data_IF_162980930658
#
_entry.id   IF_162980930658
#
_cell.length_a   1.000
_cell.length_b   1.000
_cell.length_c   1.000
_cell.angle_alpha   90.00
_cell.angle_beta   90.00
_cell.angle_gamma   90.00
#
_symmetry.space_group_name_H-M   'P 1'
#
loop_
_entity.id
_entity.type
_entity.pdbx_description
1 polymer ?
#
# COMPACT_ATOMS: atom_id res chain seq x y z
N UNK A 1 12.09 15.70 -11.83
CA UNK A 1 11.42 14.79 -13.60
C UNK A 1 10.00 15.03 -13.35
N UNK A 2 8.84 15.23 -12.58
CA UNK A 2 7.99 15.20 -13.12
C UNK A 2 7.38 17.20 -13.27
N UNK A 3 7.69 17.76 -11.88
CA UNK A 3 7.68 19.27 -12.10
C UNK A 3 9.01 19.51 -13.31
N UNK A 4 9.78 18.99 -13.76
CA UNK A 4 10.51 19.68 -15.11
C UNK A 4 9.32 19.27 -16.57
N UNK A 5 8.53 18.09 -16.18
CA UNK A 5 7.77 17.96 -17.05
C UNK A 5 6.08 19.14 -17.04
N UNK A 6 6.29 20.54 -15.81
CA UNK A 6 5.18 20.86 -15.44
C UNK A 6 4.01 20.50 -14.83
N UNK A 7 4.22 19.62 -14.55
CA UNK A 7 3.49 18.88 -13.20
C UNK A 7 4.23 20.07 -12.15
N UNK A 8 2.24 20.78 -11.14
CA UNK A 8 1.82 21.20 -10.60
C UNK A 8 2.57 20.04 -9.04
N UNK A 9 3.17 20.24 -7.91
CA UNK A 9 2.89 19.16 -6.92
C UNK A 9 3.05 19.86 -5.89
N UNK A 10 1.79 20.26 -4.93
CA UNK A 10 1.64 20.59 -3.98
C UNK A 10 2.36 19.66 -2.75
N UNK A 11 2.44 20.23 -1.63
CA UNK A 11 2.59 19.27 -0.78
C UNK A 11 2.19 20.57 0.43
N UNK A 12 1.31 19.41 1.65
CA UNK A 12 0.77 20.51 2.60
C UNK A 12 -0.37 20.61 2.76
N UNK A 13 -1.71 20.76 1.64
CA UNK A 13 -2.97 20.73 1.96
C UNK A 13 -3.34 19.33 1.41
N UNK A 14 -4.44 19.31 2.24
CA UNK A 14 -5.26 18.27 2.79
C UNK A 14 -6.52 18.22 1.88
N UNK A 15 -6.62 17.14 1.25
CA UNK A 15 -7.97 16.73 0.13
C UNK A 15 -9.21 16.16 1.56
N UNK A 16 -10.11 16.74 1.48
CA UNK A 16 -11.27 16.45 2.31
C UNK A 16 -12.02 15.72 1.49
N UNK A 17 -12.28 16.01 -0.43
CA UNK A 17 -12.61 14.92 -0.82
C UNK A 17 -13.04 15.50 -2.17
N UNK A 18 -13.99 14.64 -3.09
CA UNK A 18 -13.38 14.64 -4.24
C UNK A 18 -15.30 15.14 -4.90
N UNK A 19 -15.25 16.40 -5.40
CA UNK A 19 -16.39 16.57 -5.85
C UNK A 19 -16.61 16.48 -7.23
N UNK A 20 -18.34 16.04 -7.07
CA UNK A 20 -18.83 15.83 -8.45
C UNK A 20 -20.20 16.80 -8.54
N UNK A 21 -20.80 17.05 -9.85
CA UNK A 21 -21.86 17.21 -10.29
C UNK A 21 -22.99 16.47 -11.47
N UNK A 22 -23.67 15.78 -11.56
CA UNK A 22 -24.07 15.21 -12.59
C UNK A 22 -23.60 13.69 -12.73
N UNK A 23 -23.22 13.22 -11.53
CA UNK A 23 -22.68 11.81 -11.49
C UNK A 23 -21.39 12.31 -12.57
N UNK A 24 -20.16 13.58 -12.53
CA UNK A 24 -18.78 13.85 -13.01
C UNK A 24 -18.12 14.28 -11.97
N UNK A 25 -17.19 13.86 -11.56
CA UNK A 25 -16.05 15.05 -11.05
C UNK A 25 -16.27 16.34 -11.19
N UNK A 26 -15.99 17.46 -10.57
CA UNK A 26 -15.53 18.68 -10.70
C UNK A 26 -14.33 18.97 -10.29
N UNK A 27 -13.55 18.27 -9.46
CA UNK A 27 -12.39 18.59 -8.59
C UNK A 27 -12.01 18.01 -7.84
N UNK A 28 -11.89 18.87 -6.66
CA UNK A 28 -11.16 18.36 -5.11
C UNK A 28 -11.34 19.33 -4.35
N UNK A 29 -12.09 19.17 -3.62
CA UNK A 29 -11.45 20.49 -1.80
C UNK A 29 -10.47 20.12 -1.36
N UNK A 30 -10.38 21.11 -0.51
CA UNK A 30 -8.65 20.86 -0.43
C UNK A 30 -9.04 21.88 1.17
N UNK A 31 -7.84 21.78 2.23
CA UNK A 31 -7.91 22.91 3.28
C UNK A 31 -7.26 24.59 2.97
N UNK A 32 -7.36 24.37 1.75
CA UNK A 32 -6.48 25.78 0.83
C UNK A 32 -7.29 26.27 0.00
N UNK A 33 -8.43 25.40 -0.17
CA UNK A 33 -9.17 25.78 -1.33
C UNK A 33 -9.48 24.42 -2.31
N UNK A 34 -10.94 24.97 -3.54
CA UNK A 34 -11.36 23.81 -4.36
C UNK A 34 -10.22 23.80 -5.60
N UNK A 35 -9.77 23.20 -6.07
CA UNK A 35 -8.99 22.45 -7.54
C UNK A 35 -10.06 21.84 -8.42
N UNK A 36 -10.18 22.43 -9.40
CA UNK A 36 -11.22 22.37 -10.45
C UNK A 36 -10.56 21.00 -11.32
N UNK A 37 -11.24 20.28 -11.47
CA UNK A 37 -10.48 19.15 -12.84
C UNK A 37 -11.84 18.22 -13.62
N UNK A 38 -11.41 17.76 -14.46
CA UNK A 38 -12.24 16.78 -15.74
C UNK A 38 -12.06 15.68 -15.14
N UNK A 39 -10.81 15.57 -14.69
CA UNK A 39 -10.58 14.03 -14.55
C UNK A 39 -9.77 14.02 -12.53
N UNK A 40 -9.98 12.97 -11.95
CA UNK A 40 -9.37 12.97 -10.80
C UNK A 40 -8.80 11.28 -10.67
N UNK A 41 -7.80 11.54 -10.09
CA UNK A 41 -6.99 10.19 -9.51
C UNK A 41 -6.70 10.32 -8.00
N UNK A 42 -7.63 9.05 -7.55
CA UNK A 42 -7.12 8.87 -6.01
C UNK A 42 -6.52 7.96 -5.60
N UNK A 43 -5.12 8.08 -5.03
CA UNK A 43 -4.16 6.98 -5.28
C UNK A 43 -3.76 7.46 -3.16
N UNK A 44 -4.94 7.21 -2.05
CA UNK A 44 -4.56 7.84 -0.78
C UNK A 44 -4.29 6.98 0.03
N UNK A 45 -3.95 5.39 -0.46
CA UNK A 45 -3.80 4.46 0.57
C UNK A 45 -4.81 3.96 1.02
N UNK A 46 -5.09 3.87 2.28
CA UNK A 46 -5.92 2.92 3.56
C UNK A 46 -6.98 4.62 3.28
N UNK A 47 -6.99 5.70 3.36
CA UNK A 47 -7.88 6.81 3.17
C UNK A 47 -8.53 6.75 1.78
N UNK A 48 -8.36 6.29 1.08
CA UNK A 48 -9.23 6.21 -0.30
C UNK A 48 -10.45 6.19 -0.10
N UNK A 49 -10.90 4.94 0.83
CA UNK A 49 -12.46 4.20 0.88
C UNK A 49 -12.76 5.93 1.74
N UNK A 50 -12.47 6.78 2.57
CA UNK A 50 -13.00 7.87 2.83
C UNK A 50 -13.41 8.93 1.85
N UNK A 51 -12.42 8.85 1.08
CA UNK A 51 -12.66 9.94 -0.15
C UNK A 51 -13.63 9.98 -0.80
N UNK A 52 -13.84 8.51 -1.36
CA UNK A 52 -14.88 7.84 -2.06
C UNK A 52 -16.10 7.72 -1.30
N UNK A 53 -16.45 7.63 -0.60
CA UNK A 53 -17.67 7.72 0.28
C UNK A 53 -18.72 8.51 0.02
N UNK A 54 -18.37 9.95 0.14
CA UNK A 54 -19.41 10.57 -0.13
C UNK A 54 -20.02 10.82 -1.48
N UNK A 55 -19.10 9.86 -2.43
CA UNK A 55 -19.57 9.82 -4.31
C UNK A 55 -20.46 8.62 -4.40
N UNK A 56 -20.87 7.85 -3.11
CA UNK A 56 -21.48 6.75 -3.10
C UNK A 56 -20.54 5.36 -3.72
N UNK A 57 -19.11 5.22 -3.69
CA UNK A 57 -18.57 4.37 -4.26
C UNK A 57 -17.72 3.82 -3.04
N UNK A 58 -18.18 2.11 -2.75
CA UNK A 58 -17.92 1.41 -1.79
C UNK A 58 -16.58 0.82 -2.16
N UNK A 59 -15.88 1.19 -1.32
CA UNK A 59 -14.05 0.41 -1.59
C UNK A 59 -13.79 -0.13 -0.72
N UNK A 60 -13.98 -1.24 0.04
CA UNK A 60 -13.84 -1.86 1.53
C UNK A 60 -11.70 -2.18 1.51
N UNK A 61 -11.47 -0.91 1.93
CA UNK A 61 -9.70 -0.97 2.18
C UNK A 61 -10.02 -1.28 3.77
N UNK A 62 -9.21 -2.15 4.52
CA UNK A 62 -9.26 -2.32 5.60
C UNK A 62 -7.18 -1.63 5.80
N UNK A 63 -7.28 -0.46 6.82
CA UNK A 63 -5.85 -0.33 7.24
C UNK A 63 -5.37 -1.48 8.46
N UNK A 64 -4.24 -1.81 8.16
CA UNK A 64 -3.53 -3.08 9.06
C UNK A 64 -2.03 -2.53 9.14
N UNK A 65 -1.78 -1.99 10.50
CA UNK A 65 -0.50 -1.57 10.88
C UNK A 65 0.58 -2.44 11.28
N UNK A 66 1.98 -2.62 10.55
CA UNK A 66 2.79 -3.49 10.15
C UNK A 66 3.78 -2.73 11.09
N UNK A 67 4.61 -3.54 12.20
CA UNK A 67 5.76 -3.42 12.41
C UNK A 67 7.32 -2.99 11.86
N UNK A 68 7.96 -2.59 11.81
CA UNK A 68 9.47 -2.57 11.24
C UNK A 68 10.89 -2.29 12.33
N UNK A 69 11.49 -3.51 12.79
CA UNK A 69 12.56 -2.71 13.42
C UNK A 69 14.09 -2.54 12.11
N UNK A 70 14.76 -1.43 12.61
CA UNK A 70 15.97 -1.71 11.81
C UNK A 70 17.08 -2.36 12.69
N UNK A 71 18.09 -3.23 12.67
CA UNK A 71 19.08 -3.99 13.00
C UNK A 71 20.27 -3.30 12.48
N UNK A 72 21.52 -2.98 13.34
CA UNK A 72 22.71 -3.73 13.07
C UNK A 72 23.39 -4.97 12.83
N UNK A 73 23.68 -5.12 11.89
CA UNK A 73 23.76 -6.94 11.49
C UNK A 73 25.33 -6.81 11.97
N UNK A 74 25.58 -8.20 13.16
CA UNK A 74 27.09 -8.55 13.00
C UNK A 74 27.84 -8.30 11.99
N UNK A 75 29.25 -8.41 12.68
CA UNK A 75 30.22 -8.06 11.28
C UNK A 75 30.54 -9.51 10.73
N UNK A 76 30.33 -10.46 11.44
CA UNK A 76 30.72 -11.83 10.21
C UNK A 76 29.20 -12.33 9.41
N UNK A 77 28.38 -11.53 9.30
CA UNK A 77 27.57 -11.48 8.31
C UNK A 77 27.48 -11.35 6.53
N UNK A 78 28.59 -10.48 6.83
CA UNK A 78 29.21 -10.08 5.39
C UNK A 78 28.31 -8.73 4.87
N UNK A 79 28.91 -8.21 3.73
CA UNK A 79 28.00 -6.88 3.24
C UNK A 79 26.45 -6.54 2.60
N UNK A 80 26.44 -7.74 2.08
CA UNK A 80 24.98 -7.38 1.72
C UNK A 80 24.61 -8.81 1.54
N UNK A 81 23.07 -9.04 2.09
CA UNK A 81 21.96 -10.42 1.76
C UNK A 81 21.30 -10.03 1.04
N UNK A 82 20.50 -11.01 0.23
CA UNK A 82 19.63 -10.58 -0.57
C UNK A 82 18.45 -10.21 0.19
N UNK A 83 17.30 -10.13 -0.06
CA UNK A 83 15.76 -9.17 0.74
C UNK A 83 15.13 -10.92 0.77
N UNK A 84 14.85 -11.50 1.46
CA UNK A 84 14.44 -12.63 1.92
C UNK A 84 12.82 -12.66 2.52
N UNK A 85 11.95 -13.11 2.23
CA UNK A 85 10.51 -13.02 2.78
C UNK A 85 10.52 -14.53 3.19
N UNK A 86 10.35 -14.86 4.57
CA UNK A 86 10.14 -16.31 5.30
C UNK A 86 8.82 -16.09 5.88
N UNK A 87 7.74 -16.97 4.59
CA UNK A 87 6.37 -17.26 5.15
C UNK A 87 6.27 -17.69 6.04
N UNK A 88 6.89 -18.34 6.34
CA UNK A 88 6.61 -19.62 7.70
C UNK A 88 7.24 -18.58 8.65
N UNK A 89 8.24 -17.88 9.35
CA UNK A 89 8.10 -17.22 10.41
C UNK A 89 7.76 -15.80 9.71
N UNK A 90 6.71 -15.71 9.26
CA UNK A 90 6.10 -14.11 8.57
C UNK A 90 6.66 -13.07 8.65
N UNK A 91 7.84 -12.94 8.46
CA UNK A 91 8.85 -11.96 8.56
C UNK A 91 9.72 -11.85 6.99
N UNK A 92 9.89 -10.59 6.56
CA UNK A 92 10.66 -10.16 5.86
C UNK A 92 12.13 -9.52 6.24
N UNK A 93 13.54 -9.65 5.23
CA UNK A 93 14.75 -8.92 5.93
C UNK A 93 14.96 -8.18 4.84
N UNK A 94 15.64 -6.97 5.14
CA UNK A 94 16.16 -6.61 3.80
C UNK A 94 17.39 -5.87 4.10
N UNK A 95 18.47 -6.17 3.22
CA UNK A 95 19.69 -5.07 3.69
C UNK A 95 19.68 -3.26 3.05
N UNK A 96 19.81 -2.73 4.80
CA UNK A 96 19.85 -1.50 4.36
C UNK A 96 21.67 -1.21 4.01
N UNK A 97 21.55 0.22 3.80
CA UNK A 97 23.18 1.05 4.03
C UNK A 97 23.91 0.84 5.06
N UNK A 98 24.94 0.35 4.76
CA UNK A 98 26.42 -0.42 5.38
C UNK A 98 25.50 -1.53 6.21
N UNK A 99 26.04 -1.84 7.37
CA UNK A 99 25.94 -3.41 8.03
C UNK A 99 24.41 -2.88 8.71
N UNK A 100 23.50 -2.48 8.28
CA UNK A 100 22.28 -2.00 8.44
C UNK A 100 20.98 -3.29 7.43
N UNK A 101 20.33 -4.06 8.50
CA UNK A 101 19.13 -4.74 7.67
C UNK A 101 17.64 -4.05 8.39
N UNK A 102 16.37 -4.39 7.50
CA UNK A 102 15.05 -3.59 7.82
C UNK A 102 14.33 -5.31 8.13
N UNK A 103 13.85 -5.62 9.37
CA UNK A 103 13.38 -6.66 9.62
C UNK A 103 11.81 -5.95 9.66
N UNK A 104 10.76 -6.49 8.78
CA UNK A 104 9.20 -6.73 8.50
C UNK A 104 8.63 -7.56 9.15
N UNK A 105 7.24 -7.39 9.37
CA UNK A 105 6.55 -8.30 9.22
C UNK A 105 5.30 -8.61 8.58
N UNK A 106 4.78 -9.54 8.07
CA UNK A 106 3.51 -9.43 7.54
C UNK A 106 2.85 -11.25 7.56
N UNK A 107 2.08 -10.35 8.41
CA UNK A 107 1.64 -11.01 9.07
C UNK A 107 -0.07 -11.33 8.38
N UNK A 108 -0.57 -12.38 8.02
CA UNK A 108 -2.08 -11.87 7.07
C UNK A 108 -3.15 -12.04 8.22
N UNK A 109 -2.67 -12.39 9.74
CA UNK A 109 -3.84 -12.69 10.46
C UNK A 109 -3.79 -11.58 11.61
N UNK A 110 -2.73 -10.08 11.08
CA UNK A 110 -2.91 -9.40 11.86
C UNK A 110 -4.50 -8.37 11.69
N UNK A 111 -5.14 -7.74 13.00
CA UNK A 111 -5.92 -6.93 12.68
C UNK A 111 -6.12 -5.67 12.39
N UNK A 112 -7.47 -5.06 11.93
CA UNK A 112 -7.20 -3.79 11.74
C UNK A 112 -7.12 -2.89 12.83
N UNK A 113 -6.76 -1.45 12.16
CA UNK A 113 -6.42 -0.27 13.10
C UNK A 113 -7.31 0.81 12.74
N UNK A 114 -8.26 0.92 13.75
CA UNK A 114 -9.20 1.50 13.86
C UNK A 114 -9.28 2.73 14.02
N UNK A 115 -8.15 3.53 14.06
CA UNK A 115 -7.96 5.17 13.60
C UNK A 115 -6.15 6.06 13.55
N UNK A 116 -5.84 6.83 12.84
CA UNK A 116 -4.46 7.00 12.60
C UNK A 116 -3.51 7.64 13.46
N UNK A 117 -4.12 7.36 14.63
CA UNK A 117 -3.15 8.07 16.01
C UNK A 117 -2.40 6.57 16.45
N UNK A 118 -3.23 5.17 16.40
CA UNK A 118 -3.37 3.90 16.56
C UNK A 118 -2.10 3.72 15.36
N UNK A 119 -2.65 4.04 14.72
CA UNK A 119 -1.53 3.03 13.16
C UNK A 119 -0.37 3.90 13.34
N UNK A 120 0.29 5.30 13.87
CA UNK A 120 1.27 6.26 14.02
C UNK A 120 2.10 5.50 14.85
N UNK A 121 1.64 4.98 16.04
CA UNK A 121 2.30 4.63 17.11
C UNK A 121 3.57 4.04 16.45
N UNK A 122 4.53 3.72 17.20
CA UNK A 122 5.88 3.02 17.19
C UNK A 122 6.05 1.85 17.55
N UNK A 123 6.54 0.81 16.87
CA UNK A 123 6.39 -0.57 17.08
C UNK A 123 6.33 -0.38 19.10
N UNK A 124 5.82 -1.73 19.29
CA UNK A 124 5.96 -2.02 21.24
C UNK A 124 6.89 -2.83 20.80
N UNK A 125 7.57 -3.08 22.41
CA UNK A 125 8.88 -3.81 22.43
C UNK A 125 8.45 -5.20 21.84
N UNK A 126 7.46 -6.02 22.36
CA UNK A 126 7.26 -7.54 22.17
C UNK A 126 7.24 -7.22 20.14
N UNK A 127 6.81 -6.27 19.77
CA UNK A 127 7.32 -6.37 18.33
C UNK A 127 8.50 -6.69 18.06
N UNK A 128 9.07 -5.84 18.38
CA UNK A 128 10.36 -5.54 17.99
C UNK A 128 11.39 -6.82 18.35
N UNK A 129 10.79 -7.45 19.54
CA UNK A 129 11.48 -8.53 19.77
C UNK A 129 11.39 -9.78 18.92
N UNK A 130 9.98 -9.64 18.48
CA UNK A 130 9.69 -11.16 18.00
C UNK A 130 10.00 -11.49 16.57
N UNK A 131 10.76 -9.96 15.83
CA UNK A 131 10.99 -9.64 14.50
C UNK A 131 12.54 -9.99 14.74
N UNK A 132 13.46 -9.72 16.03
CA UNK A 132 14.43 -9.88 16.25
C UNK A 132 14.73 -11.48 16.31
N UNK A 133 14.28 -12.31 17.04
CA UNK A 133 13.94 -13.54 17.51
C UNK A 133 14.07 -14.60 16.11
N UNK A 134 12.83 -14.00 14.87
CA UNK A 134 12.99 -14.29 13.85
C UNK A 134 14.06 -13.95 12.96
N UNK A 135 14.63 -12.97 12.85
CA UNK A 135 15.78 -12.35 12.38
C UNK A 135 16.75 -13.81 12.48
N UNK A 136 17.10 -13.67 13.72
CA UNK A 136 18.30 -14.43 14.73
C UNK A 136 18.03 -15.96 14.41
N UNK A 137 16.71 -16.45 14.19
CA UNK A 137 16.34 -17.76 13.45
C UNK A 137 16.81 -18.03 12.40
N UNK A 138 16.26 -17.20 11.42
CA UNK A 138 16.87 -17.44 10.10
C UNK A 138 18.13 -16.78 9.66
N UNK A 139 19.01 -16.47 10.31
CA UNK A 139 20.08 -15.95 9.96
C UNK A 139 21.33 -16.19 11.25
N UNK A 140 21.60 -17.76 11.69
CA UNK A 140 22.77 -17.66 12.91
C UNK A 140 23.72 -17.29 12.87
N UNK A 141 24.07 -16.71 14.02
CA UNK A 141 25.38 -15.62 14.31
C UNK A 141 24.53 -14.36 14.47
N UNK A 142 23.00 -13.70 14.24
CA UNK A 142 22.80 -12.49 14.67
C UNK A 142 21.88 -12.29 15.94
N UNK A 143 22.80 -13.40 16.69
CA UNK A 143 21.56 -13.16 17.55
C UNK A 143 22.39 -11.91 18.95
N UNK A 144 23.71 -11.35 17.98
CA UNK A 144 24.37 -10.52 18.92
C UNK A 144 23.64 -9.31 17.89
N UNK A 145 22.58 -9.33 17.13
CA UNK A 145 22.90 -7.93 16.48
C UNK A 145 22.15 -6.76 17.03
N UNK A 146 22.24 -5.38 17.26
CA UNK A 146 21.31 -4.38 17.36
C UNK A 146 20.35 -3.87 17.46
N UNK A 147 19.51 -3.73 17.54
CA UNK A 147 18.43 -2.26 17.70
C UNK A 147 19.17 -1.35 17.43
N UNK A 148 18.50 -0.36 16.34
CA UNK A 148 18.71 0.73 15.99
C UNK A 148 17.75 1.87 15.95
N UNK A 149 16.76 1.11 15.57
CA UNK A 149 15.41 2.00 15.80
C UNK A 149 14.17 0.89 14.74
N UNK A 150 12.82 1.96 15.16
CA UNK A 150 11.89 1.03 14.93
C UNK A 150 10.92 2.00 14.48
N UNK A 151 9.73 1.49 13.31
CA UNK A 151 8.74 2.68 12.95
C UNK A 151 7.14 1.77 12.35
N UNK A 152 6.44 1.80 12.08
CA UNK A 152 5.60 1.22 11.34
C UNK A 152 4.73 1.93 10.24
N UNK A 153 4.43 1.12 9.53
CA UNK A 153 4.01 1.37 7.97
C UNK A 153 2.01 0.85 8.40
N UNK A 154 1.16 1.62 7.45
CA UNK A 154 -0.41 0.86 7.31
C UNK A 154 -0.14 0.62 5.94
N UNK A 155 -0.64 -0.87 5.98
CA UNK A 155 -1.24 -1.52 4.91
C UNK A 155 -2.61 -1.21 4.56
N UNK A 156 -3.20 -0.63 3.22
CA UNK A 156 -4.27 -0.98 2.83
C UNK A 156 -4.88 -1.74 2.29
N UNK A 157 -5.33 -2.98 2.81
CA UNK A 157 -5.61 -4.52 2.61
C UNK A 157 -7.06 -4.49 2.36
N UNK A 158 -7.25 -5.11 0.86
CA UNK A 158 -8.30 -5.21 0.25
C UNK A 158 -8.74 -6.64 0.93
N UNK A 159 -10.06 -7.05 0.53
CA UNK A 159 -10.37 -7.97 1.00
C UNK A 159 -9.56 -9.53 0.43
N UNK A 160 -9.56 -9.36 -0.88
CA UNK A 160 -8.74 -10.50 -1.94
C UNK A 160 -7.10 -9.86 -1.41
N UNK A 161 -6.53 -9.10 -1.03
CA UNK A 161 -5.44 -8.46 -1.10
C UNK A 161 -5.00 -8.74 -2.16
N UNK A 162 -5.70 -8.00 -3.45
CA UNK A 162 -5.19 -7.67 -4.20
C UNK A 162 -5.89 -6.15 -4.83
N UNK A 163 -4.84 -5.60 -5.75
CA UNK A 163 -4.77 -4.39 -5.62
C UNK A 163 -6.36 -3.60 -6.84
N UNK A 164 -7.33 -2.59 -6.05
CA UNK A 164 -8.40 -2.21 -7.36
C UNK A 164 -7.85 -0.73 -7.54
N UNK A 165 -8.12 -0.91 -9.28
CA UNK A 165 -6.81 0.48 -9.55
C UNK A 165 -8.20 0.41 -11.39
N UNK A 166 -7.90 1.85 -11.70
CA UNK A 166 -8.68 2.07 -12.74
C UNK A 166 -9.67 2.93 -13.22
N UNK A 167 -10.90 3.21 -13.79
CA UNK A 167 -11.48 4.13 -14.16
C UNK A 167 -12.93 3.26 -12.67
N UNK A 168 -13.28 4.15 -12.35
CA UNK A 168 -14.62 4.12 -11.33
C UNK A 168 -16.03 4.24 -12.43
N UNK A 169 -16.86 2.98 -12.85
CA UNK A 169 -17.58 2.94 -13.58
C UNK A 169 -19.19 3.87 -13.14
N UNK A 170 -19.18 4.42 -11.52
CA UNK A 170 -20.20 5.15 -10.80
C UNK A 170 -20.38 6.63 -11.21
N UNK A 171 -18.84 6.96 -11.53
CA UNK A 171 -18.55 8.42 -11.61
C UNK A 171 -17.92 8.80 -12.76
N UNK A 172 -17.91 9.56 -13.76
CA UNK A 172 -17.13 9.74 -14.47
C UNK A 172 -16.22 10.60 -14.63
N UNK A 173 -15.06 10.37 -15.16
CA UNK A 173 -14.00 10.94 -15.26
C UNK A 173 -13.29 10.73 -13.63
N UNK A 174 -13.39 9.45 -12.53
CA UNK A 174 -13.25 9.26 -11.52
C UNK A 174 -12.15 8.17 -11.47
N UNK A 175 -10.96 8.17 -11.40
CA UNK A 175 -9.89 6.90 -11.39
C UNK A 175 -9.33 6.40 -9.68
N UNK A 176 -9.15 5.50 -9.79
CA UNK A 176 -8.55 4.65 -8.37
C UNK A 176 -7.69 3.93 -8.63
N UNK A 177 -6.69 4.08 -7.32
CA UNK A 177 -5.57 3.19 -7.03
C UNK A 177 -5.50 2.77 -5.81
N UNK A 178 -5.93 1.88 -5.11
CA UNK A 178 -6.02 1.65 -3.64
C UNK A 178 -5.88 -0.03 -3.20
N UNK A 179 -6.16 -0.60 -2.48
CA UNK A 179 -5.91 -1.78 -1.86
C UNK A 179 -4.95 -2.31 -2.60
N UNK A 180 -3.37 -1.79 -2.02
CA UNK A 180 -2.16 -3.07 -2.83
C UNK A 180 -1.82 -3.20 -1.73
N UNK A 181 -2.54 -4.06 -0.62
CA UNK A 181 -1.93 -5.28 0.41
C UNK A 181 -0.56 -5.09 1.15
N UNK A 182 0.35 -3.88 1.06
CA UNK A 182 1.68 -3.65 1.01
C UNK A 182 2.42 -4.31 -0.56
N UNK A 183 2.12 -4.60 -1.60
CA UNK A 183 2.54 -4.50 -2.40
C UNK A 183 3.20 -3.22 -3.39
N UNK A 184 2.40 -2.29 -3.61
CA UNK A 184 1.86 -1.02 -3.87
C UNK A 184 3.76 -0.59 -4.66
N UNK A 185 4.68 -0.45 -3.75
CA UNK A 185 5.63 0.40 -4.00
C UNK A 185 6.49 -0.04 -4.86
N UNK A 186 6.40 -1.45 -4.97
CA UNK A 186 7.39 -2.41 -6.38
C UNK A 186 6.47 -2.39 -7.57
N UNK A 187 5.26 -2.32 -7.12
CA UNK A 187 4.27 -2.48 -8.59
C UNK A 187 4.26 -0.75 -9.17
N UNK A 188 4.48 0.02 -8.54
CA UNK A 188 4.30 1.52 -8.85
C UNK A 188 4.66 2.05 -9.97
N UNK A 189 5.51 1.28 -10.75
CA UNK A 189 5.78 2.23 -12.24
C UNK A 189 5.38 1.57 -13.41
N UNK A 190 4.20 -0.04 -13.29
CA UNK A 190 3.62 -0.40 -13.57
C UNK A 190 2.42 -0.04 -14.05
N UNK A 191 1.96 -0.01 -12.37
CA UNK A 191 0.83 0.63 -12.43
C UNK A 191 0.28 2.45 -12.77
N UNK A 192 1.77 2.77 -12.37
CA UNK A 192 1.70 4.33 -13.10
C UNK A 192 1.63 4.27 -14.90
N UNK A 193 2.32 3.47 -15.58
CA UNK A 193 1.95 3.58 -16.89
C UNK A 193 0.54 2.55 -16.96
N UNK A 194 -0.04 1.99 -16.39
CA UNK A 194 -1.60 1.40 -16.74
C UNK A 194 -2.59 2.72 -16.74
N UNK A 195 -2.50 3.29 -15.36
CA UNK A 195 -3.48 3.95 -15.29
C UNK A 195 -2.88 5.77 -16.05
N UNK A 196 -1.82 6.03 -16.49
CA UNK A 196 -1.61 6.89 -17.63
C UNK A 196 -2.36 6.32 -18.90
N UNK A 197 -2.65 5.26 -19.55
CA UNK A 197 -2.72 4.73 -20.30
C UNK A 197 -4.38 4.97 -20.20
N UNK A 198 -5.19 4.52 -19.33
CA UNK A 198 -6.08 4.61 -18.83
C UNK A 198 -6.85 6.07 -18.84
N UNK A 199 -6.25 7.23 -18.23
CA UNK A 199 -6.87 8.05 -18.44
C UNK A 199 -6.55 8.91 -19.75
N UNK A 200 -5.37 8.37 -20.08
CA UNK A 200 -5.02 9.30 -21.98
C UNK A 200 -6.36 8.84 -22.75
N UNK A 201 -5.84 7.49 -23.03
CA UNK A 201 -5.99 6.41 -23.91
C UNK A 201 -7.71 6.27 -23.67
N UNK A 202 -8.22 5.61 -22.74
CA UNK A 202 -8.98 5.17 -22.14
C UNK A 202 -9.28 3.26 -22.34
N UNK A 203 -7.44 2.77 -22.26
CA UNK A 203 -7.82 1.46 -22.46
C UNK A 203 -5.86 1.38 -22.15
N UNK A 204 -5.39 0.15 -21.91
CA UNK A 204 -3.69 -0.09 -21.45
C UNK A 204 -3.96 -1.56 -22.89
N UNK A 205 -2.99 -2.35 -23.08
CA UNK A 205 -2.36 -2.84 -23.83
C UNK A 205 -1.49 -3.91 -23.24
N UNK A 206 -1.00 -3.31 -21.50
CA UNK A 206 0.09 -3.90 -20.66
C UNK A 206 -0.55 -5.60 -20.54
N UNK A 207 -2.36 -4.99 -19.93
CA UNK A 207 -2.83 -6.49 -18.94
C UNK A 207 -4.34 -5.92 -18.71
N UNK A 208 -4.80 -7.13 -19.05
CA UNK A 208 -6.37 -7.16 -18.31
C UNK A 208 -6.62 -6.41 -17.53
N UNK A 209 -7.29 -5.02 -17.38
CA UNK A 209 -7.27 -4.52 -16.24
C UNK A 209 -8.56 -5.14 -15.63
N UNK A 210 -10.02 -5.47 -15.92
CA UNK A 210 -11.13 -5.87 -16.03
C UNK A 210 -10.92 -6.70 -14.60
N UNK A 211 -10.05 -7.51 -14.33
CA UNK A 211 -10.46 -8.59 -12.52
C UNK A 211 -10.16 -7.38 -11.72
N UNK A 212 -8.93 -6.14 -12.06
CA UNK A 212 -8.52 -5.44 -10.75
C UNK A 212 -9.64 -4.21 -10.57
N UNK A 213 -10.94 -4.20 -11.11
CA UNK A 213 -11.94 -3.47 -11.36
C UNK A 213 -12.55 -3.32 -10.06
N UNK A 214 -12.64 -1.26 -9.05
CA UNK A 214 -13.51 -1.05 -8.14
C UNK A 214 -14.90 -2.40 -7.72
N UNK A 215 -15.70 -2.34 -8.63
CA UNK A 215 -16.89 -2.93 -8.75
C UNK A 215 -16.87 -4.43 -8.41
N UNK A 216 -15.73 -5.00 -8.72
CA UNK A 216 -15.74 -6.51 -8.13
C UNK A 216 -15.59 -6.61 -6.75
N UNK A 217 -16.18 -5.95 -5.96
CA UNK A 217 -16.03 -5.94 -4.60
C UNK A 217 -17.45 -6.05 -4.25
N UNK A 218 -18.15 -5.01 -4.58
CA UNK A 218 -20.17 -5.18 -4.87
C UNK A 218 -20.52 -6.61 -5.72
N UNK A 219 -19.99 -6.92 -6.48
CA UNK A 219 -19.90 -7.78 -7.32
C UNK A 219 -19.66 -9.30 -6.89
N UNK A 220 -18.72 -9.85 -5.14
CA UNK A 220 -18.37 -10.61 -4.86
C UNK A 220 -17.85 -11.36 -5.71
N UNK A 221 -16.67 -10.51 -7.06
CA UNK A 221 -15.58 -11.31 -7.85
C UNK A 221 -14.69 -10.76 -7.28
N UNK A 222 -13.99 -11.96 -6.35
CA UNK A 222 -12.93 -11.15 -6.10
C UNK A 222 -11.66 -12.17 -6.63
N UNK A 223 -10.56 -11.91 -6.35
CA UNK A 223 -9.61 -12.12 -6.81
C UNK A 223 -8.90 -13.42 -5.81
N UNK A 224 -9.37 -14.85 -5.78
CA UNK A 224 -9.15 -15.43 -4.85
C UNK A 224 -7.85 -16.72 -5.45
N UNK A 225 -7.16 -17.00 -5.11
CA UNK A 225 -6.07 -17.67 -5.52
C UNK A 225 -6.49 -18.84 -6.01
N UNK A 226 -6.29 -19.72 -6.77
CA UNK A 226 -6.69 -21.01 -7.32
C UNK A 226 -6.54 -22.10 -6.20
N UNK A 227 -6.97 -23.11 -6.34
CA UNK A 227 -7.01 -24.53 -5.36
C UNK A 227 -5.74 -23.83 -4.50
N UNK A 228 -5.51 -24.27 -3.31
CA UNK A 228 -4.01 -24.22 -2.78
C UNK A 228 -3.39 -23.52 -2.12
N UNK A 229 -4.23 -22.23 -2.91
CA UNK A 229 -3.26 -20.71 -2.46
C UNK A 229 -4.49 -20.36 -1.54
N UNK A 230 -4.11 -19.53 -0.39
CA UNK A 230 -5.07 -18.51 0.26
C UNK A 230 -4.32 -17.55 -0.07
N UNK A 231 -5.00 -16.19 -1.02
CA UNK A 231 -4.42 -14.87 -1.08
C UNK A 231 -3.89 -13.92 0.34
N UNK A 232 -4.48 -14.95 1.30
CA UNK A 232 -3.24 -14.35 2.89
C UNK A 232 -2.18 -15.00 2.60
N UNK A 233 -1.96 -15.63 2.09
CA UNK A 233 -0.06 -16.07 1.66
C UNK A 233 1.10 -15.00 0.70
N UNK A 234 0.31 -14.51 0.41
CA UNK A 234 0.92 -13.81 -1.02
C UNK A 234 1.34 -12.09 -0.50
N UNK A 235 1.31 -12.03 0.70
CA UNK A 235 1.30 -10.34 1.21
C UNK A 235 2.79 -10.51 1.72
#
# INVERSE_FOLDING_TARGET
>A
AARDLGVDIRVGPEVLCVTSEGGRVTGVETSEGVISAGTVVVEAGFRTSALLAPLGVDLPITPVRHAISVVERTPDFGDIHPVVSDRVARAYYRPERGTLALLGEHDPLKGPVDDEVEAAKPPQLDEEITLMERFARRFPGQELASKMQGYTGVYDCSPDFQPAFGRVQAVDGLFVGAGFSGHGFKLSPGIGKIMSDLVVDGATDMIDVHPFRVERFAENDLLLGGEGYSNRSLA
#
